data_IF_254299966878
#
_entry.id   IF_254299966878
#
_cell.length_a   1.000
_cell.length_b   1.000
_cell.length_c   1.000
_cell.angle_alpha   90.00
_cell.angle_beta   90.00
_cell.angle_gamma   90.00
#
_symmetry.space_group_name_H-M   'P 1'
#
loop_
_entity.id
_entity.type
_entity.pdbx_description
1 polymer ?
#
# COMPACT_ATOMS: atom_id res chain seq x y z
N UNK A 1 52.37 1.23 37.41
CA UNK A 1 51.97 0.74 36.36
C UNK A 1 50.75 1.66 35.99
N UNK A 2 51.37 2.77 35.00
CA UNK A 2 50.65 4.27 34.96
C UNK A 2 48.92 4.02 34.33
N UNK A 3 47.38 3.99 35.42
CA UNK A 3 46.50 3.37 34.77
C UNK A 3 45.64 4.66 34.05
N UNK A 4 46.41 6.11 33.74
CA UNK A 4 46.29 7.06 33.07
C UNK A 4 46.93 7.23 32.51
N UNK A 5 47.43 6.73 31.71
CA UNK A 5 47.84 5.85 30.14
C UNK A 5 47.00 4.50 29.75
N UNK A 6 46.79 4.54 30.25
CA UNK A 6 45.76 3.00 29.68
C UNK A 6 44.74 3.88 29.31
N UNK A 7 43.79 4.62 29.75
CA UNK A 7 42.76 5.36 29.65
C UNK A 7 42.26 5.97 28.81
N UNK A 8 43.97 6.58 28.31
CA UNK A 8 43.97 7.78 27.25
C UNK A 8 43.81 6.98 26.00
N UNK A 9 44.30 5.44 25.79
CA UNK A 9 44.06 4.93 24.75
C UNK A 9 43.37 3.95 24.32
N UNK A 10 43.03 3.48 25.52
CA UNK A 10 41.17 2.75 25.55
C UNK A 10 40.22 3.27 25.36
N UNK A 11 40.36 4.31 25.42
CA UNK A 11 39.04 5.62 25.48
C UNK A 11 38.52 5.56 23.93
N UNK A 12 39.25 6.18 23.23
CA UNK A 12 39.40 6.21 21.97
C UNK A 12 39.31 4.67 20.77
N UNK A 13 39.98 4.06 21.17
CA UNK A 13 39.47 3.17 20.82
C UNK A 13 38.02 2.03 20.74
N UNK A 14 37.19 2.23 22.22
CA UNK A 14 36.17 1.88 22.48
C UNK A 14 35.49 2.88 21.53
N UNK A 15 35.54 4.26 21.42
CA UNK A 15 34.49 5.26 20.87
C UNK A 15 34.65 4.78 18.71
N UNK A 16 35.69 4.81 18.43
CA UNK A 16 35.74 3.96 16.67
C UNK A 16 35.64 2.83 16.86
N UNK A 17 35.51 1.49 17.69
CA UNK A 17 34.67 0.11 17.52
C UNK A 17 33.10 0.66 17.67
N UNK A 18 32.57 1.46 18.58
CA UNK A 18 31.14 1.74 18.43
C UNK A 18 30.70 2.53 17.47
N UNK A 19 31.50 3.13 16.79
CA UNK A 19 31.54 4.14 15.69
C UNK A 19 31.46 3.80 14.34
N UNK A 20 32.17 2.15 14.34
CA UNK A 20 32.36 1.29 13.12
C UNK A 20 31.16 0.41 13.45
N UNK A 21 30.76 -0.03 14.64
CA UNK A 21 29.75 -1.18 14.48
C UNK A 21 28.18 0.10 14.48
N UNK A 22 28.09 1.29 14.53
CA UNK A 22 26.93 1.71 14.42
C UNK A 22 26.84 2.12 12.56
N UNK A 23 28.33 2.58 11.83
CA UNK A 23 28.18 2.19 10.64
C UNK A 23 27.99 1.12 10.08
N UNK A 24 28.42 -0.13 10.18
CA UNK A 24 28.19 -1.62 9.92
C UNK A 24 26.70 -1.96 10.46
N UNK A 25 26.46 -1.44 11.24
CA UNK A 25 24.70 -1.49 11.45
C UNK A 25 23.97 -0.70 10.27
N UNK A 26 24.13 0.19 10.41
CA UNK A 26 23.53 0.77 9.56
C UNK A 26 23.35 0.55 7.72
N UNK A 27 24.41 0.02 7.38
CA UNK A 27 25.19 -0.14 5.80
C UNK A 27 24.21 -1.94 5.66
N UNK A 28 24.08 -2.55 7.15
CA UNK A 28 23.60 -4.01 7.01
C UNK A 28 22.01 -3.82 7.02
N UNK A 29 21.34 -2.79 7.48
CA UNK A 29 19.80 -2.21 7.89
C UNK A 29 19.52 -1.19 6.75
N UNK A 30 20.52 -0.85 5.94
CA UNK A 30 20.19 0.31 5.17
C UNK A 30 21.16 -0.39 3.74
N UNK A 31 20.74 -1.67 3.82
CA UNK A 31 21.15 -1.68 1.84
C UNK A 31 19.75 -0.68 1.22
N UNK A 32 20.43 -0.09 0.39
CA UNK A 32 19.79 -0.12 -0.94
C UNK A 32 19.16 -1.27 -1.59
N UNK A 33 17.44 -1.15 -1.45
CA UNK A 33 17.06 -1.85 -2.32
C UNK A 33 17.44 -1.42 -3.82
N UNK A 34 18.78 -1.76 -4.44
CA UNK A 34 19.07 -1.74 -5.69
C UNK A 34 18.39 -3.05 -6.52
N UNK A 35 17.51 -1.85 -7.25
CA UNK A 35 17.42 -2.95 -8.65
C UNK A 35 16.09 -3.66 -8.12
N UNK A 36 14.81 -3.52 -7.74
CA UNK A 36 13.43 -3.73 -8.39
C UNK A 36 13.73 -4.08 -9.57
N UNK A 37 14.58 -4.94 -10.52
CA UNK A 37 14.68 -5.86 -11.34
C UNK A 37 12.83 -5.70 -11.88
N UNK A 38 12.66 -4.90 -12.76
CA UNK A 38 11.03 -5.54 -13.28
C UNK A 38 11.17 -7.04 -13.97
N UNK A 39 11.26 -7.83 -12.99
CA UNK A 39 10.45 -9.41 -12.84
C UNK A 39 9.00 -8.86 -12.47
N UNK A 40 8.08 -9.19 -13.32
CA UNK A 40 6.69 -9.30 -13.41
C UNK A 40 6.44 -9.83 -12.22
N UNK A 41 6.24 -8.99 -11.05
CA UNK A 41 6.08 -9.18 -9.48
C UNK A 41 4.39 -9.35 -10.21
N UNK A 42 3.65 -10.42 -9.53
CA UNK A 42 2.60 -10.73 -9.60
C UNK A 42 1.38 -9.95 -8.74
N UNK A 43 2.69 -9.22 -7.59
CA UNK A 43 1.68 -8.31 -6.56
C UNK A 43 1.17 -6.96 -7.50
N UNK A 44 2.38 -6.35 -8.00
CA UNK A 44 1.65 -5.46 -9.53
C UNK A 44 0.89 -5.61 -10.48
N UNK A 45 0.47 -6.82 -10.53
CA UNK A 45 -0.61 -7.09 -11.86
C UNK A 45 -1.60 -6.18 -11.23
N UNK A 46 -2.78 -6.22 -12.49
CA UNK A 46 -4.02 -5.42 -12.51
C UNK A 46 -4.63 -6.09 -11.83
N UNK A 47 -5.18 -7.37 -12.55
CA UNK A 47 -6.04 -8.36 -12.10
C UNK A 47 -5.31 -9.85 -11.33
N UNK A 48 -6.12 -9.96 -10.34
CA UNK A 48 -5.92 -11.13 -9.35
C UNK A 48 -6.85 -11.48 -8.73
N UNK A 49 -6.91 -13.15 -8.17
CA UNK A 49 -8.21 -14.30 -7.68
C UNK A 49 -8.33 -14.12 -6.56
N UNK A 50 -7.52 -13.87 -6.02
CA UNK A 50 -7.26 -13.42 -4.25
C UNK A 50 -6.56 -12.13 -3.85
N UNK A 51 -7.31 -12.36 -2.63
CA UNK A 51 -6.49 -10.65 -2.35
C UNK A 51 -5.79 -11.02 -0.90
N UNK A 52 -4.48 -10.93 -1.03
CA UNK A 52 -3.86 -11.26 0.46
C UNK A 52 -3.80 -10.25 1.18
N UNK A 53 -4.51 -9.59 2.01
CA UNK A 53 -3.99 -7.61 2.56
C UNK A 53 -2.75 -7.87 3.15
N UNK A 54 -2.13 -9.18 3.91
CA UNK A 54 -0.76 -9.02 4.58
C UNK A 54 0.31 -8.92 3.98
N UNK A 55 0.13 -9.91 2.97
CA UNK A 55 1.11 -9.42 1.66
C UNK A 55 1.22 -8.64 0.70
N UNK A 56 0.15 -8.32 0.59
CA UNK A 56 -0.13 -6.49 -0.24
C UNK A 56 0.38 -5.49 0.88
N UNK A 57 0.42 -5.49 2.38
CA UNK A 57 0.76 -4.10 3.20
C UNK A 57 2.14 -4.86 3.48
N UNK A 58 2.60 -5.72 3.45
CA UNK A 58 4.00 -6.02 3.29
C UNK A 58 5.17 -4.97 2.53
N UNK A 59 4.27 -4.02 1.78
CA UNK A 59 4.70 -3.24 0.41
C UNK A 59 5.02 -1.93 0.83
N UNK A 60 4.45 -1.56 2.04
CA UNK A 60 4.19 -0.18 2.82
C UNK A 60 3.91 1.05 1.66
N UNK A 61 3.00 0.27 0.79
CA UNK A 61 2.40 1.11 -0.52
C UNK A 61 1.06 1.17 -0.06
N UNK A 62 0.59 2.73 -0.21
CA UNK A 62 -1.35 2.68 -0.87
C UNK A 62 -1.37 1.11 -1.92
N UNK A 63 -2.59 1.00 -1.14
CA UNK A 63 -3.64 0.34 -1.93
C UNK A 63 -4.75 0.41 -2.35
N UNK A 64 -5.36 0.50 -3.65
CA UNK A 64 -6.63 0.48 -4.38
C UNK A 64 -7.17 -0.97 -4.76
N UNK A 65 -8.24 -1.30 -4.18
CA UNK A 65 -8.40 -2.76 -5.26
C UNK A 65 -10.16 -2.34 -5.11
N UNK A 66 -10.28 -2.59 -6.68
CA UNK A 66 -11.45 -2.88 -7.25
C UNK A 66 -12.26 -4.11 -7.32
N UNK A 67 -13.28 -4.26 -7.02
CA UNK A 67 -14.00 -4.78 -6.73
C UNK A 67 -15.43 -4.84 -7.65
N UNK A 68 -15.24 -5.61 -9.13
CA UNK A 68 -15.96 -5.43 -10.16
C UNK A 68 -16.10 -6.70 -10.79
N UNK A 69 -16.92 -6.70 -12.28
CA UNK A 69 -16.81 -8.25 -12.85
C UNK A 69 -16.39 -7.46 -14.70
N UNK A 70 -16.58 -8.32 -15.58
CA UNK A 70 -16.10 -8.09 -16.71
C UNK A 70 -17.15 -8.27 -17.73
N UNK A 71 -18.52 -8.62 -16.74
CA UNK A 71 -19.46 -8.53 -17.36
C UNK A 71 -20.53 -7.38 -16.70
N UNK A 72 -20.17 -6.50 -16.06
CA UNK A 72 -20.91 -5.33 -15.06
C UNK A 72 -20.55 -4.18 -16.23
N UNK A 73 -21.43 -3.20 -16.83
CA UNK A 73 -21.69 -2.05 -17.82
C UNK A 73 -20.35 -0.95 -16.88
N UNK A 74 -20.95 -0.49 -15.96
CA UNK A 74 -20.53 0.31 -15.02
C UNK A 74 -18.65 0.09 -14.71
N UNK A 75 -18.31 -1.17 -14.21
CA UNK A 75 -17.09 -1.98 -14.22
C UNK A 75 -16.09 -1.49 -15.74
N UNK A 76 -16.89 -2.12 -16.61
CA UNK A 76 -16.61 -1.97 -18.26
C UNK A 76 -15.90 0.04 -18.37
N UNK A 77 -17.06 0.63 -18.06
CA UNK A 77 -16.34 1.78 -18.01
C UNK A 77 -15.18 2.49 -17.04
N UNK A 78 -15.01 1.56 -16.46
CA UNK A 78 -13.64 1.96 -15.26
C UNK A 78 -12.63 1.67 -15.69
N UNK A 79 -12.77 0.09 -16.61
CA UNK A 79 -11.56 -0.84 -16.48
C UNK A 79 -10.49 0.12 -17.17
N UNK A 80 -10.28 0.96 -18.10
CA UNK A 80 -9.05 1.79 -18.94
C UNK A 80 -8.60 2.72 -18.46
N UNK A 81 -9.49 2.74 -16.98
CA UNK A 81 -8.83 3.51 -15.85
C UNK A 81 -8.02 2.66 -15.05
N UNK A 82 -8.33 1.61 -14.67
CA UNK A 82 -7.48 1.03 -13.76
C UNK A 82 -6.44 0.45 -14.41
N UNK A 83 -6.38 0.18 -15.76
CA UNK A 83 -5.41 -0.06 -16.34
C UNK A 83 -4.21 1.19 -16.49
N UNK A 84 -4.72 2.43 -17.11
CA UNK A 84 -4.10 3.59 -16.95
C UNK A 84 -3.05 3.95 -15.28
N UNK A 85 -4.16 3.44 -14.32
CA UNK A 85 -3.48 3.66 -12.69
C UNK A 85 -2.63 2.64 -12.90
N UNK A 86 -3.02 1.70 -12.91
CA UNK A 86 -1.85 0.41 -12.47
C UNK A 86 -0.63 0.74 -13.10
N UNK A 87 -0.67 0.92 -14.20
CA UNK A 87 0.51 0.86 -15.39
C UNK A 87 1.56 2.47 -14.58
N UNK A 88 0.94 3.21 -14.25
CA UNK A 88 1.65 4.91 -13.79
C UNK A 88 2.14 4.55 -12.28
N UNK A 89 1.42 3.75 -11.95
CA UNK A 89 1.37 3.61 -10.05
C UNK A 89 2.70 2.39 -9.70
N UNK A 90 2.90 1.74 -11.03
CA UNK A 90 4.21 0.54 -10.65
C UNK A 90 4.96 1.30 -9.78
N UNK A 91 5.25 0.39 -8.20
CA UNK A 91 6.17 0.67 -7.30
C UNK A 91 5.56 1.95 -6.46
N UNK A 92 4.50 2.58 -6.96
CA UNK A 92 4.65 4.09 -5.71
C UNK A 92 3.08 3.53 -4.87
N UNK A 93 2.02 2.88 -5.72
CA UNK A 93 0.86 2.35 -5.03
C UNK A 93 0.57 0.96 -6.04
N UNK A 94 -0.15 0.16 -4.93
CA UNK A 94 -0.92 -1.49 -5.53
C UNK A 94 -2.66 -1.15 -5.73
N UNK A 95 -2.68 -1.55 -7.36
CA UNK A 95 -3.90 -0.94 -8.18
C UNK A 95 -4.43 -2.28 -8.51
N UNK A 96 -5.52 -2.85 -7.85
CA UNK A 96 -6.12 -4.34 -8.28
C UNK A 96 -7.22 -3.99 -8.58
N UNK A 97 -7.71 -5.23 -9.59
CA UNK A 97 -9.10 -5.61 -9.78
C UNK A 97 -9.34 -6.88 -9.42
N UNK A 98 -10.34 -7.49 -8.78
CA UNK A 98 -10.63 -8.66 -8.49
C UNK A 98 -12.35 -8.60 -9.53
N UNK A 99 -12.09 -9.78 -10.22
CA UNK A 99 -13.94 -10.22 -10.70
C UNK A 99 -14.68 -11.00 -9.49
N UNK A 100 -15.40 -10.15 -9.19
CA UNK A 100 -16.25 -11.09 -7.89
C UNK A 100 -16.88 -11.96 -8.44
N UNK A 101 -16.92 -12.18 -9.82
CA UNK A 101 -18.56 -13.22 -10.23
C UNK A 101 -17.74 -14.35 -10.78
N UNK A 102 -15.86 -13.86 -10.80
CA UNK A 102 -15.81 -15.37 -11.02
C UNK A 102 -15.17 -16.33 -9.81
N UNK A 103 -14.83 -14.83 -9.01
CA UNK A 103 -13.74 -15.55 -7.75
C UNK A 103 -14.48 -14.53 -6.58
N UNK A 104 -15.38 -15.21 -5.94
CA UNK A 104 -16.32 -14.72 -5.13
C UNK A 104 -16.08 -14.60 -3.60
N UNK A 105 -14.57 -15.61 -3.67
CA UNK A 105 -13.92 -15.99 -2.48
C UNK A 105 -13.30 -14.55 -1.70
N UNK A 106 -12.53 -14.33 -3.03
CA UNK A 106 -11.86 -12.97 -2.95
C UNK A 106 -12.34 -11.62 -2.27
N UNK A 107 -13.79 -11.65 -2.65
CA UNK A 107 -14.64 -10.41 -1.96
C UNK A 107 -14.93 -11.14 -0.41
N UNK A 108 -14.61 -12.21 0.23
CA UNK A 108 -14.94 -12.58 1.50
C UNK A 108 -14.13 -11.67 2.31
N UNK A 109 -15.06 -11.38 3.42
CA UNK A 109 -14.54 -9.90 4.13
C UNK A 109 -14.27 -8.66 3.98
N UNK A 110 -14.80 -8.15 2.62
CA UNK A 110 -15.06 -7.04 2.25
C UNK A 110 -16.27 -6.84 2.18
N UNK A 111 -16.78 -5.14 2.53
CA UNK A 111 -17.93 -4.93 2.99
C UNK A 111 -18.46 -4.63 1.73
N UNK A 112 -18.79 -5.63 0.25
CA UNK A 112 -19.16 -4.79 -1.07
C UNK A 112 -20.67 -5.55 -1.31
N UNK A 113 -21.36 -4.40 -1.24
CA UNK A 113 -22.41 -4.95 -1.68
C UNK A 113 -23.14 -4.46 -3.03
N UNK A 114 -22.62 -3.38 -3.74
CA UNK A 114 -22.78 -3.55 -5.25
C UNK A 114 -21.62 -3.32 -6.09
N UNK A 115 -21.07 -3.22 -7.34
CA UNK A 115 -20.18 -2.98 -7.73
C UNK A 115 -20.50 -2.38 -8.93
N UNK A 116 -18.90 -1.60 -9.67
CA UNK A 116 -18.13 -1.82 -9.22
C UNK A 116 -17.77 -0.85 -7.54
N UNK A 117 -17.29 -1.48 -6.58
CA UNK A 117 -16.44 -0.97 -4.87
C UNK A 117 -15.22 -0.94 -5.04
N UNK A 118 -14.67 0.19 -4.65
CA UNK A 118 -13.40 0.05 -4.51
C UNK A 118 -12.92 0.41 -2.88
N UNK A 119 -11.68 -0.34 -1.96
CA UNK A 119 -11.79 -0.30 -1.10
C UNK A 119 -10.04 0.38 -1.39
N UNK A 120 -9.61 1.56 -0.11
CA UNK A 120 -9.10 2.22 0.11
C UNK A 120 -8.19 1.90 1.31
N UNK A 121 -6.88 1.24 1.40
CA UNK A 121 -6.31 1.04 2.40
C UNK A 121 -4.42 2.02 2.15
N UNK A 122 -4.05 2.61 3.60
CA UNK A 122 -2.98 3.68 3.48
C UNK A 122 -1.36 2.71 3.58
N UNK A 123 -0.77 2.96 3.30
CA UNK A 123 0.48 2.64 3.11
C UNK A 123 1.43 1.77 4.62
N UNK A 124 0.15 2.20 5.85
CA UNK A 124 0.58 1.59 6.90
C UNK A 124 -0.23 0.08 7.18
N UNK A 125 -1.05 0.41 6.49
CA UNK A 125 -2.08 -1.19 6.49
C UNK A 125 -3.48 -0.82 6.89
N UNK A 126 -3.22 0.54 7.41
CA UNK A 126 -4.75 1.21 8.01
C UNK A 126 -5.84 1.58 6.80
N UNK A 127 -7.43 1.57 7.38
CA UNK A 127 -8.02 2.31 6.28
C UNK A 127 -8.17 3.61 6.28
N UNK A 128 -8.19 3.69 4.93
CA UNK A 128 -7.88 5.17 4.42
C UNK A 128 -8.66 5.83 4.82
N UNK A 129 -8.44 7.42 5.61
CA UNK A 129 -9.52 8.48 5.68
C UNK A 129 -9.21 9.39 5.35
N UNK A 130 -10.20 10.07 4.29
CA UNK A 130 -10.26 10.83 3.14
C UNK A 130 -10.35 12.34 3.77
N UNK A 131 -9.22 13.49 3.65
CA UNK A 131 -9.32 14.87 3.65
C UNK A 131 -10.20 15.55 3.19
N UNK A 132 -10.45 16.90 3.76
CA UNK A 132 -11.68 17.97 3.00
C UNK A 132 -11.09 17.87 1.87
N UNK A 133 -10.19 17.87 1.29
CA UNK A 133 -9.75 18.10 -0.41
C UNK A 133 -10.24 17.12 -1.37
N UNK A 134 -10.92 16.01 -1.07
CA UNK A 134 -11.57 15.28 -1.76
C UNK A 134 -12.50 14.98 -1.59
N UNK A 135 -13.09 15.61 -2.95
CA UNK A 135 -14.54 15.36 -3.56
C UNK A 135 -15.11 14.39 -3.87
N UNK A 136 -14.99 13.06 -3.03
CA UNK A 136 -15.50 12.31 -3.86
C UNK A 136 -16.04 11.59 -2.12
N UNK A 137 -17.50 11.01 -3.01
CA UNK A 137 -18.08 10.12 -1.76
C UNK A 137 -17.53 8.99 -0.68
N UNK A 138 -17.64 8.31 0.35
CA UNK A 138 -16.96 7.36 0.58
C UNK A 138 -18.08 7.21 1.74
N UNK A 139 -18.01 5.48 2.21
CA UNK A 139 -18.96 4.73 3.17
C UNK A 139 -17.56 4.28 4.22
N UNK A 140 -17.67 4.41 5.07
CA UNK A 140 -16.54 3.82 6.21
C UNK A 140 -17.45 2.88 7.45
N UNK A 141 -16.93 1.49 6.94
CA UNK A 141 -17.35 0.80 7.98
C UNK A 141 -16.26 0.68 9.44
N UNK A 142 -17.40 -0.11 10.27
CA UNK A 142 -16.05 -0.48 11.33
C UNK A 142 -16.80 -1.85 11.94
N UNK A 143 -15.37 -2.63 12.53
CA UNK A 143 -15.64 -4.06 13.43
C UNK A 143 -16.79 -3.49 14.28
N UNK A 144 -18.18 -4.65 14.38
CA UNK A 144 -19.13 -4.22 14.83
C UNK A 144 -18.27 -5.12 16.42
N UNK A 145 -17.69 -5.71 16.72
CA UNK A 145 -16.78 -6.16 18.40
C UNK A 145 -16.40 -4.65 18.87
N UNK A 146 -15.95 -3.58 18.39
CA UNK A 146 -15.20 -3.03 18.88
C UNK A 146 -15.31 -1.30 18.83
N UNK A 147 -16.13 -1.63 17.79
CA UNK A 147 -16.00 -0.04 16.96
C UNK A 147 -14.87 0.49 16.04
N UNK A 148 -14.06 -0.30 15.85
CA UNK A 148 -13.00 0.24 15.06
C UNK A 148 -12.88 0.26 13.95
N UNK A 149 -12.54 1.25 12.90
CA UNK A 149 -12.85 1.75 11.71
C UNK A 149 -11.79 0.30 10.55
N UNK A 150 -12.81 0.08 9.88
CA UNK A 150 -12.07 -1.56 9.54
C UNK A 150 -11.85 -1.28 7.85
N UNK A 151 -12.82 0.02 7.32
CA UNK A 151 -12.97 -0.45 5.55
C UNK A 151 -13.13 1.00 5.39
N UNK A 152 -12.48 1.68 4.23
CA UNK A 152 -13.44 3.29 3.69
C UNK A 152 -13.22 2.39 2.28
N UNK A 153 -14.21 2.62 1.52
CA UNK A 153 -15.16 2.38 0.38
C UNK A 153 -15.39 3.41 -0.44
N UNK A 154 -15.81 3.36 -2.16
CA UNK A 154 -16.06 3.70 -2.55
C UNK A 154 -17.21 2.98 -3.50
N UNK A 155 -18.90 3.49 -3.85
CA UNK A 155 -19.58 2.33 -4.61
C UNK A 155 -20.03 3.76 -5.42
N UNK A 156 -19.37 2.94 -6.88
CA UNK A 156 -19.46 3.11 -8.22
C UNK A 156 -17.95 3.30 -9.29
N UNK A 157 -18.14 4.02 -10.05
CA UNK A 157 -16.96 4.21 -11.11
C UNK A 157 -16.45 5.18 -10.81
N UNK A 158 -14.91 5.06 -10.32
CA UNK A 158 -14.35 6.59 -10.30
C UNK A 158 -13.48 7.27 -11.74
N UNK A 159 -13.40 8.62 -11.71
CA UNK A 159 -12.74 8.40 -12.79
C UNK A 159 -11.20 9.05 -12.54
N UNK A 160 -10.57 9.16 -13.76
CA UNK A 160 -8.75 8.75 -13.14
C UNK A 160 -8.56 10.27 -12.40
N UNK A 161 -9.01 11.08 -12.68
CA UNK A 161 -9.21 13.11 -11.88
C UNK A 161 -9.03 12.41 -10.18
N UNK A 162 -10.18 11.51 -10.03
CA UNK A 162 -10.50 11.38 -8.59
C UNK A 162 -9.49 10.04 -8.11
N UNK A 163 -9.09 9.32 -8.73
CA UNK A 163 -7.84 8.02 -8.62
C UNK A 163 -6.79 9.04 -8.17
N UNK A 164 -6.71 9.50 -8.71
CA UNK A 164 -4.78 10.47 -8.64
C UNK A 164 -5.02 11.07 -7.61
N UNK A 165 -6.41 12.26 -6.90
CA UNK A 165 -6.21 13.01 -5.93
C UNK A 165 -6.59 11.79 -4.63
N UNK A 166 -7.21 11.03 -4.83
CA UNK A 166 -7.27 10.10 -3.85
C UNK A 166 -5.67 9.44 -3.37
N UNK A 167 -5.21 9.10 -4.91
CA UNK A 167 -3.80 8.37 -3.85
C UNK A 167 -2.86 9.66 -3.93
N UNK A 168 -2.79 11.04 -4.53
CA UNK A 168 -2.07 12.19 -3.47
C UNK A 168 -2.67 12.73 -2.32
N UNK A 169 -3.74 12.33 -1.80
CA UNK A 169 -3.89 12.37 -0.09
C UNK A 169 -3.83 11.57 0.46
N UNK A 170 -3.41 9.89 -0.14
CA UNK A 170 -2.61 9.05 0.26
C UNK A 170 -1.32 9.10 0.58
N UNK A 171 -0.76 10.00 0.06
CA UNK A 171 0.07 10.06 0.12
C UNK A 171 1.38 9.94 -0.97
N UNK A 172 0.96 9.55 -2.38
CA UNK A 172 1.62 9.45 -3.39
C UNK A 172 1.77 10.52 -3.74
N UNK A 173 3.64 10.80 -4.08
CA UNK A 173 3.77 11.95 -5.47
C UNK A 173 4.54 11.57 -6.22
N UNK A 174 4.13 12.32 -7.13
CA UNK A 174 4.96 12.78 -8.51
C UNK A 174 6.39 11.87 -9.00
#
# INVERSE_FOLDING_TARGET
MNQKKWIKIAVPILIVLIVAGICAYKNIFSAPVEGIQQQDNIDFTLETEAVDLDALTAYGLPIIIDFGSDSCIPCKQMAPVLETMNEEMQGKALIKFVDVWKHTEAAAGFPIQVIPTQVFINADGTPYIPSDGVDTEFAMYSYQENGEHAFTVHQGGLTEDQMRTILADMGVTD
#
